data_IF_685934998265
#
_entry.id   IF_685934998265
#
_cell.length_a   1.000
_cell.length_b   1.000
_cell.length_c   1.000
_cell.angle_alpha   90.00
_cell.angle_beta   90.00
_cell.angle_gamma   90.00
#
_symmetry.space_group_name_H-M   'P 1'
#
loop_
_entity.id
_entity.type
_entity.pdbx_description
1 polymer ?
#
# COMPACT_ATOMS: atom_id res chain seq x y z
N UNK A 1 -12.51 -8.22 2.95
CA UNK A 1 -11.66 -9.05 3.77
C UNK A 1 -10.24 -9.16 3.40
N UNK A 2 -9.65 -9.38 4.26
CA UNK A 2 -7.95 -9.48 4.48
C UNK A 2 -7.70 -10.76 4.37
N UNK A 3 -6.96 -11.09 3.62
CA UNK A 3 -5.73 -12.46 3.88
C UNK A 3 -4.15 -12.35 3.74
N UNK A 4 -3.77 -12.39 4.65
CA UNK A 4 -1.88 -13.05 4.58
C UNK A 4 -1.49 -14.33 4.43
N UNK A 5 -1.25 -14.88 3.11
CA UNK A 5 -0.07 -15.75 3.20
C UNK A 5 1.25 -16.12 2.82
N UNK A 6 1.50 -17.06 2.97
CA UNK A 6 3.19 -17.19 2.10
C UNK A 6 2.97 -17.47 1.17
N UNK A 7 3.19 -16.78 -0.30
CA UNK A 7 3.07 -17.33 -1.58
C UNK A 7 4.70 -18.55 -1.76
N UNK A 8 4.84 -18.85 -2.68
CA UNK A 8 5.79 -19.22 -3.56
C UNK A 8 7.13 -17.87 -3.41
N UNK A 9 8.46 -18.70 -2.95
CA UNK A 9 9.12 -18.00 -2.96
C UNK A 9 9.99 -17.16 -4.34
N UNK A 10 8.90 -17.73 -5.22
CA UNK A 10 9.40 -17.41 -6.69
C UNK A 10 8.48 -16.44 -7.17
N UNK A 11 7.15 -15.91 -6.10
CA UNK A 11 6.27 -15.54 -6.60
C UNK A 11 6.88 -14.11 -6.53
N UNK A 12 5.99 -13.25 -7.78
CA UNK A 12 6.13 -11.73 -7.46
C UNK A 12 4.99 -10.96 -7.15
N UNK A 13 4.16 -11.56 -6.71
CA UNK A 13 2.91 -10.96 -5.86
C UNK A 13 3.10 -10.42 -5.03
N UNK A 14 3.25 -9.05 -4.28
CA UNK A 14 3.30 -8.22 -3.03
C UNK A 14 1.67 -8.25 -2.92
N UNK A 15 0.54 -8.00 -3.86
CA UNK A 15 -0.72 -7.78 -3.29
C UNK A 15 -1.45 -8.34 -4.20
N UNK A 16 -2.85 -8.60 -3.95
CA UNK A 16 -3.95 -8.61 -5.00
C UNK A 16 -5.02 -7.72 -4.29
N UNK A 17 -5.89 -7.34 -5.21
CA UNK A 17 -7.08 -6.61 -4.73
C UNK A 17 -8.35 -7.11 -5.50
N UNK A 18 -9.68 -7.44 -5.54
CA UNK A 18 -10.77 -7.91 -5.57
C UNK A 18 -12.04 -6.98 -5.58
N UNK A 19 -12.82 -6.38 -6.22
CA UNK A 19 -14.77 -6.18 -5.59
C UNK A 19 -15.05 -6.86 -6.03
N UNK A 20 -16.11 -7.13 -5.32
CA UNK A 20 -17.55 -7.66 -6.16
C UNK A 20 -18.87 -7.07 -4.91
N UNK A 21 -19.71 -6.90 -5.41
CA UNK A 21 -21.06 -6.29 -4.95
C UNK A 21 -21.69 -7.13 -3.62
N UNK A 22 -21.72 -8.13 -3.78
CA UNK A 22 -22.51 -9.43 -2.96
C UNK A 22 -21.22 -9.41 -1.94
N UNK A 23 -20.05 -9.43 -2.06
CA UNK A 23 -19.21 -10.03 -1.26
C UNK A 23 -18.28 -8.44 -0.86
N UNK A 24 -18.36 -8.03 -1.33
CA UNK A 24 -17.07 -6.43 -1.11
C UNK A 24 -15.87 -6.28 -1.50
N UNK A 25 -14.85 -5.64 -0.91
CA UNK A 25 -13.33 -5.77 -1.37
C UNK A 25 -12.68 -7.22 -0.74
N UNK A 26 -11.60 -7.37 -1.42
CA UNK A 26 -10.62 -9.06 -0.80
C UNK A 26 -9.64 -8.18 -1.28
N UNK A 27 -8.56 -8.72 -0.38
CA UNK A 27 -7.43 -7.84 -0.23
C UNK A 27 -6.41 -9.21 -0.18
N UNK A 28 -5.47 -9.49 -0.76
CA UNK A 28 -4.40 -10.43 -0.42
C UNK A 28 -2.91 -9.64 -0.06
N UNK A 29 -2.12 -9.95 0.70
CA UNK A 29 -1.27 -9.85 1.10
C UNK A 29 -0.09 -10.64 1.16
N UNK A 30 1.20 -10.66 0.80
CA UNK A 30 2.33 -11.66 0.34
C UNK A 30 3.03 -11.62 1.92
N UNK A 31 2.83 -12.35 2.88
CA UNK A 31 3.50 -12.95 4.41
C UNK A 31 4.85 -13.21 4.16
N UNK A 32 5.42 -13.30 3.02
CA UNK A 32 6.89 -13.40 2.68
C UNK A 32 7.79 -11.96 2.44
N UNK A 33 6.88 -10.63 2.81
CA UNK A 33 7.68 -9.52 2.65
C UNK A 33 7.50 -9.06 3.88
N UNK A 34 8.50 -7.88 4.54
CA UNK A 34 9.12 -7.48 6.02
C UNK A 34 7.04 -6.35 6.11
N UNK A 35 7.06 -6.28 7.55
CA UNK A 35 6.21 -5.87 7.91
C UNK A 35 5.62 -4.25 7.07
N UNK A 36 6.55 -3.47 6.97
CA UNK A 36 6.56 -2.63 6.19
C UNK A 36 6.14 -2.68 4.89
N UNK A 37 6.71 -3.54 4.17
CA UNK A 37 5.94 -3.87 2.44
C UNK A 37 4.67 -3.97 2.62
N UNK A 38 4.27 -4.93 3.44
CA UNK A 38 2.71 -5.19 3.84
C UNK A 38 2.04 -4.31 3.89
N UNK A 39 2.06 -3.01 4.62
CA UNK A 39 1.23 -2.30 5.04
C UNK A 39 1.95 -1.21 3.60
N UNK A 40 2.34 -1.10 3.17
CA UNK A 40 2.35 -0.29 2.15
C UNK A 40 1.54 -0.58 1.16
N UNK A 41 2.16 -2.48 0.73
CA UNK A 41 0.91 -2.90 0.14
C UNK A 41 -0.65 -2.93 0.02
N UNK A 42 -0.76 -2.69 1.67
CA UNK A 42 -2.20 -2.61 2.11
C UNK A 42 -2.90 -1.20 1.72
N UNK A 43 -1.93 -0.39 1.95
CA UNK A 43 -2.34 1.02 1.84
C UNK A 43 -2.57 1.16 0.15
N UNK A 44 -1.91 0.79 -0.67
CA UNK A 44 -1.86 0.64 -2.10
C UNK A 44 -3.46 0.03 -2.43
N UNK A 45 -3.65 -1.26 -1.67
CA UNK A 45 -5.00 -1.92 -2.30
C UNK A 45 -6.28 -1.17 -1.33
N UNK A 46 -5.60 -0.30 -0.31
CA UNK A 46 -7.03 0.75 -0.26
C UNK A 46 -7.39 1.97 -0.96
N UNK A 47 -6.29 2.36 -1.61
CA UNK A 47 -6.63 2.98 -2.85
C UNK A 47 -7.32 2.45 -4.00
N UNK A 48 -6.90 1.55 -4.54
CA UNK A 48 -8.11 0.42 -5.47
C UNK A 48 -8.95 1.04 -4.88
N UNK A 49 -9.30 0.28 -3.58
CA UNK A 49 -11.34 0.47 -3.19
C UNK A 49 -11.83 1.76 -3.18
N UNK A 50 -10.83 2.42 -2.43
CA UNK A 50 -11.83 3.97 -2.77
C UNK A 50 -11.52 4.40 -4.12
N UNK A 51 -11.05 4.13 -5.29
CA UNK A 51 -10.83 4.98 -6.32
C UNK A 51 -11.07 4.41 -8.11
N UNK A 52 -10.90 2.96 -7.31
CA UNK A 52 -10.66 2.36 -8.83
C UNK A 52 -11.01 0.50 -8.74
N UNK A 53 -11.88 0.55 -8.19
CA UNK A 53 -13.04 -0.50 -7.56
C UNK A 53 -13.34 -1.76 -8.12
N UNK A 54 -13.36 -1.15 -9.72
CA UNK A 54 -14.05 -1.74 -10.83
C UNK A 54 -13.32 -2.60 -11.11
N UNK A 55 -11.96 -2.66 -11.27
CA UNK A 55 -10.83 -2.99 -11.48
C UNK A 55 -10.20 -3.91 -10.36
N UNK A 56 -10.08 -5.18 -10.85
CA UNK A 56 -9.66 -5.93 -10.40
C UNK A 56 -7.67 -6.09 -10.67
N UNK A 57 -6.77 -6.30 -9.70
CA UNK A 57 -5.57 -5.74 -9.47
C UNK A 57 -4.21 -6.93 -8.80
N UNK A 58 -3.32 -6.47 -9.18
CA UNK A 58 -2.26 -7.62 -9.15
C UNK A 58 -0.84 -6.66 -8.79
N UNK A 59 -0.94 -6.39 -7.60
CA UNK A 59 0.03 -5.49 -7.27
C UNK A 59 1.98 -6.53 -7.06
N UNK A 60 2.60 -6.21 -8.35
CA UNK A 60 4.20 -7.18 -8.16
C UNK A 60 4.79 -6.07 -7.46
N UNK A 61 6.34 -7.18 -7.26
CA UNK A 61 7.01 -6.05 -6.63
C UNK A 61 8.01 -5.45 -7.09
N UNK A 62 8.06 -5.53 -8.38
CA UNK A 62 8.78 -4.14 -9.31
C UNK A 62 7.72 -3.66 -10.16
N UNK A 63 6.46 -3.42 -9.56
CA UNK A 63 5.63 -2.60 -10.27
C UNK A 63 6.13 -1.58 -10.69
N UNK A 64 5.54 -0.62 -12.04
CA UNK A 64 5.90 0.50 -12.45
C UNK A 64 4.97 1.39 -12.31
N UNK A 65 3.68 0.82 -12.40
CA UNK A 65 2.64 1.76 -11.69
C UNK A 65 2.54 3.33 -13.15
N UNK A 66 2.54 2.48 -14.47
CA UNK A 66 2.38 3.57 -15.49
C UNK A 66 1.06 3.79 -15.44
N UNK A 67 -0.18 3.05 -15.32
CA UNK A 67 -1.49 3.21 -15.57
C UNK A 67 -1.91 4.44 -14.67
N UNK A 68 -2.94 5.30 -15.35
CA UNK A 68 -3.62 5.97 -14.16
C UNK A 68 -3.99 5.61 -12.58
N UNK A 69 -4.61 4.61 -12.59
CA UNK A 69 -5.41 3.64 -11.55
C UNK A 69 -4.19 3.32 -10.37
N UNK A 70 -2.89 2.61 -11.09
CA UNK A 70 -1.67 2.23 -10.68
C UNK A 70 -0.74 3.95 -9.76
N UNK A 71 -1.18 4.67 -10.22
CA UNK A 71 -0.46 6.22 -10.13
C UNK A 71 -1.53 6.73 -8.62
N UNK A 72 -2.50 6.30 -9.18
CA UNK A 72 -3.71 6.93 -8.30
C UNK A 72 -3.44 6.11 -6.72
N UNK A 73 -3.66 4.65 -6.63
CA UNK A 73 -3.66 4.04 -5.58
C UNK A 73 -1.94 4.41 -4.90
N UNK A 74 -1.02 4.07 -5.85
CA UNK A 74 0.32 3.88 -5.19
C UNK A 74 0.47 5.49 -4.19
N UNK A 75 0.03 6.87 -5.13
CA UNK A 75 0.00 8.21 -4.52
C UNK A 75 -1.28 7.98 -3.18
N UNK A 76 -2.13 7.53 -3.44
CA UNK A 76 -3.21 7.30 -2.09
C UNK A 76 -2.13 6.90 -0.44
N UNK A 77 -1.55 5.81 -0.92
CA UNK A 77 -0.99 4.54 0.04
C UNK A 77 -0.06 5.12 0.54
N UNK A 78 0.55 6.37 -0.08
CA UNK A 78 1.78 6.87 0.38
C UNK A 78 1.29 8.49 1.50
N UNK A 79 0.13 9.01 0.86
CA UNK A 79 -0.41 9.96 1.38
C UNK A 79 -1.25 9.76 2.84
N UNK A 80 -2.43 8.09 2.77
CA UNK A 80 -2.83 7.92 3.69
C UNK A 80 -1.89 7.10 4.57
N UNK A 81 -0.29 6.46 4.62
CA UNK A 81 0.07 6.15 5.52
C UNK A 81 1.31 7.28 6.05
N UNK A 82 1.40 8.58 5.53
CA UNK A 82 2.13 9.69 5.95
C UNK A 82 1.17 10.77 6.32
N UNK A 83 0.34 11.10 7.28
CA UNK A 83 -1.03 12.46 7.65
C UNK A 83 0.39 13.56 7.63
N UNK A 84 -0.26 14.59 6.86
CA UNK A 84 1.02 15.67 6.92
C UNK A 84 1.42 16.04 8.44
N UNK A 85 0.34 16.56 8.96
CA UNK A 85 -0.19 16.76 10.56
C UNK A 85 1.59 15.85 11.31
N UNK A 86 0.96 14.83 11.60
CA UNK A 86 1.59 13.98 12.15
C UNK A 86 2.98 12.88 12.06
N UNK A 87 3.30 13.38 10.58
CA UNK A 87 4.60 13.76 9.92
C UNK A 87 5.44 14.95 10.31
N UNK A 88 5.07 15.81 9.97
CA UNK A 88 5.61 17.25 10.17
C UNK A 88 6.08 17.67 11.72
N UNK A 89 5.05 17.07 12.65
CA UNK A 89 5.03 16.88 14.33
C UNK A 89 6.46 15.94 14.51
N UNK A 90 6.51 14.62 14.18
CA UNK A 90 7.20 14.02 14.16
C UNK A 90 8.95 14.55 13.60
N UNK A 91 8.70 14.72 12.53
CA UNK A 91 9.85 15.62 11.86
C UNK A 91 10.47 16.56 12.93
N UNK A 92 9.39 17.30 13.45
CA UNK A 92 9.87 18.74 14.30
C UNK A 92 10.58 17.93 15.55
N UNK A 93 10.27 17.15 16.11
CA UNK A 93 10.62 16.40 17.55
C UNK A 93 11.81 15.64 16.88
N UNK A 94 12.30 14.64 15.99
CA UNK A 94 13.44 14.47 15.10
C UNK A 94 14.59 16.09 15.12
N UNK A 95 14.09 17.12 14.67
CA UNK A 95 14.90 18.26 14.57
C UNK A 95 15.82 18.61 16.06
N UNK A 96 14.90 18.56 17.06
CA UNK A 96 14.64 18.89 18.05
C UNK A 96 15.38 18.21 18.80
N UNK A 97 15.68 16.83 18.95
CA UNK A 97 16.25 15.73 19.39
C UNK A 97 18.04 15.66 18.67
N UNK A 98 18.15 15.78 17.49
CA UNK A 98 19.03 15.60 16.30
C UNK A 98 20.09 16.55 16.55
N UNK A 99 19.27 18.11 16.64
CA UNK A 99 19.91 19.42 16.20
C UNK A 99 20.71 19.70 14.68
N UNK A 100 20.45 18.48 13.21
CA UNK A 100 20.45 18.32 12.52
C UNK A 100 19.48 18.68 11.49
N UNK A 101 19.45 19.37 10.40
CA UNK A 101 18.59 19.11 9.19
C UNK A 101 19.35 18.64 7.95
N UNK A 102 19.18 17.01 7.79
CA UNK A 102 19.75 16.64 6.64
C UNK A 102 21.08 16.94 5.72
#
# INVERSE_FOLDING_TARGET
>A
RLYQRRLSSSSKVAGLFSYDESVGACILLNANHPLPRRIQSAAHEVGHFCGTRQTPEVLEDDEKFLSRDERYANAFGRAFLTPAESFSESFRQLKEITGKTT
#
